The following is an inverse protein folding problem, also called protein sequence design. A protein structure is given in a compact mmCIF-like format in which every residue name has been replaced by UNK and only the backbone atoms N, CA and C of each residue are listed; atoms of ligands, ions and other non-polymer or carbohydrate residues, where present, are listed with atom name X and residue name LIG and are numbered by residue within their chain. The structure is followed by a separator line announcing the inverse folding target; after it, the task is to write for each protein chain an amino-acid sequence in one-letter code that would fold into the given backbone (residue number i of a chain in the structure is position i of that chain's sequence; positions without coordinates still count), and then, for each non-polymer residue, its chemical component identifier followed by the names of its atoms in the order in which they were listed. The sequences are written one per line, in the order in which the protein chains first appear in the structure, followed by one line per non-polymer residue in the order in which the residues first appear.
data_IF_141054262790
#
_entry.id   IF_141054262790
#
_cell.length_a   1.000
_cell.length_b   1.000
_cell.length_c   1.000
_cell.angle_alpha   90.00
_cell.angle_beta   90.00
_cell.angle_gamma   90.00
#
_symmetry.space_group_name_H-M   'P 1'
#
loop_
_entity.id
_entity.type
_entity.pdbx_description
1 polymer ?
#
# COMPACT_ATOMS: atom_id res chain seq x y z
N UNK A 1 38.30 -31.92 -18.78
CA UNK A 1 38.41 -31.55 -17.70
C UNK A 1 38.26 -30.36 -17.12
N UNK A 2 37.24 -29.91 -16.44
CA UNK A 2 36.37 -28.75 -15.80
C UNK A 2 37.07 -28.14 -14.59
N UNK A 3 36.69 -27.09 -14.56
CA UNK A 3 36.58 -26.06 -13.44
C UNK A 3 36.22 -24.59 -13.66
N UNK A 4 34.58 -24.62 -13.64
CA UNK A 4 33.66 -23.75 -13.27
C UNK A 4 34.27 -22.74 -12.36
N UNK A 5 34.51 -21.81 -11.98
CA UNK A 5 34.53 -20.34 -11.08
C UNK A 5 33.05 -20.04 -11.00
N UNK A 6 32.79 -20.34 -9.96
CA UNK A 6 31.58 -19.67 -9.57
C UNK A 6 31.64 -18.37 -8.23
N UNK A 7 31.63 -17.16 -8.73
CA UNK A 7 31.64 -16.35 -7.73
C UNK A 7 30.40 -16.34 -6.59
N UNK A 8 31.12 -16.92 -5.38
CA UNK A 8 30.26 -16.21 -4.34
C UNK A 8 29.76 -14.65 -4.01
N UNK A 9 28.08 -14.71 -4.66
CA UNK A 9 27.69 -13.12 -3.75
C UNK A 9 26.88 -13.94 -2.93
N UNK A 10 27.24 -13.15 -1.65
CA UNK A 10 26.35 -13.31 -0.28
C UNK A 10 25.03 -12.84 -0.60
N UNK A 11 24.19 -13.71 0.10
CA UNK A 11 23.05 -13.57 0.19
C UNK A 11 22.40 -11.97 1.56
N UNK A 12 22.37 -11.30 0.91
CA UNK A 12 21.79 -10.05 1.72
C UNK A 12 20.52 -10.31 2.57
N UNK A 13 20.43 -11.14 3.85
CA UNK A 13 19.38 -10.78 4.32
C UNK A 13 18.60 -9.63 5.30
N UNK A 14 17.60 -9.89 4.56
CA UNK A 14 16.45 -8.86 5.41
C UNK A 14 15.44 -7.87 4.32
N UNK A 15 14.23 -8.47 4.05
CA UNK A 15 13.02 -7.76 4.04
C UNK A 15 11.98 -8.89 4.07
N UNK A 16 11.87 -10.65 4.80
CA UNK A 16 10.86 -11.44 4.48
C UNK A 16 10.31 -10.92 5.54
N UNK A 17 8.74 -10.17 5.38
CA UNK A 17 8.07 -10.38 6.04
C UNK A 17 7.68 -11.57 6.22
N UNK A 18 7.48 -12.33 7.21
CA UNK A 18 6.36 -13.36 7.55
C UNK A 18 5.92 -12.63 8.86
N UNK A 19 4.92 -12.60 8.62
CA UNK A 19 3.49 -12.27 9.55
C UNK A 19 3.26 -13.50 10.57
N UNK A 20 3.53 -13.48 12.03
CA UNK A 20 3.45 -14.30 12.87
C UNK A 20 1.54 -14.67 12.90
N UNK A 21 1.65 -16.41 12.83
CA UNK A 21 0.67 -16.94 12.95
C UNK A 21 -0.39 -17.08 14.21
N UNK A 22 -1.32 -15.98 13.61
CA UNK A 22 -2.39 -15.54 14.79
C UNK A 22 -2.67 -14.01 15.18
N UNK A 23 -1.67 -13.47 14.38
CA UNK A 23 -1.42 -12.13 13.93
C UNK A 23 -2.78 -11.83 12.60
N UNK A 24 -3.71 -11.03 12.66
CA UNK A 24 -4.28 -11.04 11.75
C UNK A 24 -4.45 -9.11 12.13
N UNK A 25 -3.21 -8.49 11.80
CA UNK A 25 -2.55 -7.43 11.28
C UNK A 25 -2.68 -7.33 10.33
N UNK A 26 -4.35 -6.96 9.91
CA UNK A 26 -4.98 -6.30 9.00
C UNK A 26 -4.48 -4.48 9.09
N UNK A 27 -3.55 -4.68 8.14
CA UNK A 27 -3.18 -2.82 8.51
C UNK A 27 -4.40 -2.22 7.41
N UNK A 28 -5.08 -2.12 7.75
CA UNK A 28 -6.73 -1.28 6.95
C UNK A 28 -6.27 -0.13 6.74
N UNK A 29 -5.65 -0.03 5.58
CA UNK A 29 -5.36 1.32 4.90
C UNK A 29 -6.97 2.14 4.52
N UNK A 30 -6.99 2.99 5.59
CA UNK A 30 -8.28 4.08 5.21
C UNK A 30 -8.32 4.13 3.24
N UNK A 31 -9.43 3.74 2.97
CA UNK A 31 -10.02 4.45 1.61
C UNK A 31 -10.82 5.66 1.73
N UNK A 32 -10.37 6.50 0.79
CA UNK A 32 -10.79 7.46 0.32
C UNK A 32 -11.73 7.40 -1.29
N UNK A 33 -12.45 8.65 -0.94
CA UNK A 33 -13.56 8.46 -2.32
C UNK A 33 -13.77 10.19 -2.86
N UNK A 34 -14.34 9.92 -3.93
CA UNK A 34 -14.54 11.16 -4.46
C UNK A 34 -15.91 11.62 -4.02
N UNK A 35 -16.74 13.11 -3.44
CA UNK A 35 -17.72 12.62 -2.39
C UNK A 35 -19.12 12.76 -3.87
N UNK A 36 -18.40 13.04 -5.44
CA UNK A 36 -19.48 13.17 -6.36
C UNK A 36 -19.92 11.52 -6.63
N UNK A 37 -21.19 11.22 -6.53
CA UNK A 37 -21.54 9.79 -6.72
C UNK A 37 -21.24 9.06 -8.13
N UNK A 38 -21.10 9.76 -8.93
CA UNK A 38 -20.68 9.03 -10.89
C UNK A 38 -19.39 9.42 -10.89
N UNK A 39 -18.38 9.88 -9.76
CA UNK A 39 -17.01 9.69 -9.72
C UNK A 39 -16.65 8.20 -9.15
N UNK A 40 -15.88 7.94 -9.89
CA UNK A 40 -15.51 6.49 -9.04
C UNK A 40 -14.06 6.85 -8.57
N UNK A 41 -13.62 7.87 -8.37
CA UNK A 41 -11.84 8.34 -8.40
C UNK A 41 -11.69 7.58 -6.72
N UNK A 42 -10.82 7.24 -6.58
CA UNK A 42 -10.29 6.33 -5.04
C UNK A 42 -8.83 6.77 -4.39
N UNK A 43 -9.03 6.48 -3.35
CA UNK A 43 -7.42 6.85 -2.80
C UNK A 43 -7.04 6.28 -1.81
N UNK A 44 -5.90 5.55 -1.45
CA UNK A 44 -5.93 4.72 -0.16
C UNK A 44 -4.29 5.79 0.67
N UNK A 45 -4.83 6.06 2.20
CA UNK A 45 -4.09 6.27 3.03
C UNK A 45 -2.72 5.41 3.47
N UNK A 46 -1.70 5.11 2.78
CA UNK A 46 -0.62 4.84 3.07
C UNK A 46 0.07 5.08 4.31
N UNK A 47 -0.02 6.21 4.96
CA UNK A 47 0.42 7.10 6.14
C UNK A 47 -0.35 7.95 6.66
N UNK A 48 -0.59 7.72 8.21
CA UNK A 48 -0.83 8.62 9.03
C UNK A 48 -0.89 9.89 8.67
N UNK A 49 0.56 10.25 8.09
CA UNK A 49 0.89 11.84 7.96
C UNK A 49 0.28 12.54 6.44
N UNK A 50 0.13 11.43 5.35
CA UNK A 50 -0.13 12.03 4.56
C UNK A 50 -0.91 12.99 4.14
N UNK A 51 -1.27 13.93 3.72
CA UNK A 51 -2.20 14.63 3.43
C UNK A 51 -3.55 14.20 2.14
N UNK A 52 -5.09 14.27 2.36
CA UNK A 52 -5.35 13.80 1.93
C UNK A 52 -6.07 14.56 0.68
N UNK A 53 -5.79 13.94 -0.28
CA UNK A 53 -5.41 14.47 -2.15
C UNK A 53 -6.91 14.74 -2.33
N UNK A 54 -6.87 15.65 -3.54
CA UNK A 54 -8.34 16.12 -3.91
C UNK A 54 -8.76 15.16 -5.30
N UNK A 55 -10.30 15.31 -5.78
CA UNK A 55 -10.16 14.36 -7.02
C UNK A 55 -9.74 15.26 -7.89
N UNK A 56 -8.96 14.61 -8.85
CA UNK A 56 -8.51 15.33 -10.44
C UNK A 56 -9.44 16.03 -11.52
N UNK A 57 -10.48 15.15 -11.41
CA UNK A 57 -11.89 15.21 -12.19
C UNK A 57 -13.13 17.09 -11.42
N UNK A 58 -12.94 16.76 -10.03
CA UNK A 58 -13.92 18.02 -9.28
C UNK A 58 -13.38 18.30 -8.67
N UNK A 59 -12.29 18.32 -8.44
CA UNK A 59 -11.07 18.86 -7.35
C UNK A 59 -11.93 19.28 -6.24
N UNK A 60 -12.63 18.30 -5.72
CA UNK A 60 -12.68 18.13 -3.87
C UNK A 60 -12.29 17.54 -3.30
N UNK A 61 -12.03 18.05 -2.28
CA UNK A 61 -11.19 16.76 -1.26
C UNK A 61 -11.84 15.16 -0.84
N UNK A 62 -11.41 14.14 -1.54
CA UNK A 62 -11.72 12.88 -1.11
C UNK A 62 -12.01 13.14 0.54
N UNK A 63 -13.24 12.26 0.62
CA UNK A 63 -14.00 11.88 2.35
C UNK A 63 -13.63 10.16 2.11
N UNK A 64 -13.47 9.85 3.54
CA UNK A 64 -13.04 8.71 4.07
C UNK A 64 -14.63 7.87 3.77
N UNK A 65 -14.21 6.35 2.96
CA UNK A 65 -15.22 5.53 2.87
C UNK A 65 -15.33 5.00 4.17
N UNK A 66 -16.12 5.49 4.74
CA UNK A 66 -16.62 4.32 5.95
C UNK A 66 -17.45 3.32 5.58
N UNK A 67 -17.31 2.03 5.04
CA UNK A 67 -18.79 0.83 5.26
C UNK A 67 -18.94 1.35 6.59
N UNK A 68 -20.47 1.34 6.52
CA UNK A 68 -21.24 1.04 7.99
C UNK A 68 -21.20 -0.68 8.09
#
# INVERSE_FOLDING_TARGET
MLTNTYDTAEPDAQNSYSPLIGSSSRVESPRYRCPVVSCHQTWYRHETSEDIPHCPIHDLVLVRDSKG
#
